data_IF_336096190990
#
_entry.id   IF_336096190990
#
_cell.length_a   1.000
_cell.length_b   1.000
_cell.length_c   1.000
_cell.angle_alpha   90.00
_cell.angle_beta   90.00
_cell.angle_gamma   90.00
#
_symmetry.space_group_name_H-M   'P 1'
#
loop_
_entity.id
_entity.type
_entity.pdbx_description
1 polymer ?
#
# COMPACT_ATOMS: atom_id res chain seq x y z
N UNK A 1 -14.63 -6.15 -1.77
CA UNK A 1 -15.26 -5.38 -2.26
C UNK A 1 -15.17 -5.69 -3.90
N UNK A 2 -14.71 -5.14 -4.21
CA UNK A 2 -14.81 -5.40 -6.13
C UNK A 2 -14.71 -6.50 -6.84
N UNK A 3 -13.77 -7.71 -6.07
CA UNK A 3 -13.47 -8.99 -7.18
C UNK A 3 -14.93 -9.70 -6.92
N UNK A 4 -15.61 -10.19 -8.29
CA UNK A 4 -16.63 -11.22 -8.27
C UNK A 4 -15.89 -12.08 -7.37
N UNK A 5 -17.06 -13.56 -6.89
CA UNK A 5 -17.15 -14.58 -6.35
C UNK A 5 -16.01 -15.32 -6.76
N UNK A 6 -16.01 -15.70 -8.15
CA UNK A 6 -14.98 -16.58 -8.53
C UNK A 6 -13.26 -15.83 -7.91
N UNK A 7 -13.07 -14.50 -8.54
CA UNK A 7 -12.12 -14.15 -8.38
C UNK A 7 -11.72 -13.64 -6.97
N UNK A 8 -12.38 -13.47 -6.04
CA UNK A 8 -12.54 -14.27 -4.35
C UNK A 8 -12.15 -15.67 -3.99
N UNK A 9 -12.59 -16.62 -4.69
CA UNK A 9 -12.12 -17.70 -4.07
C UNK A 9 -10.90 -18.34 -4.82
N UNK A 10 -10.57 -17.29 -6.05
CA UNK A 10 -9.40 -17.98 -6.29
C UNK A 10 -8.05 -17.16 -6.14
N UNK A 11 -8.25 -15.76 -5.46
CA UNK A 11 -7.09 -15.03 -5.33
C UNK A 11 -7.58 -14.84 -3.65
N UNK A 12 -8.53 -14.06 -3.41
CA UNK A 12 -8.85 -13.63 -1.80
C UNK A 12 -8.40 -14.29 -0.75
N UNK A 13 -8.88 -15.62 -0.82
CA UNK A 13 -8.97 -16.69 -0.07
C UNK A 13 -8.00 -17.36 -0.14
N UNK A 14 -6.60 -17.76 -0.73
CA UNK A 14 -5.65 -17.99 -0.69
C UNK A 14 -4.76 -17.05 0.19
N UNK A 15 -5.06 -15.89 -0.62
CA UNK A 15 -3.66 -14.76 0.06
C UNK A 15 -4.55 -13.99 1.92
N UNK A 16 -5.98 -14.23 1.95
CA UNK A 16 -6.48 -14.57 3.36
C UNK A 16 -5.64 -16.05 3.97
N UNK A 17 -5.54 -16.63 3.90
CA UNK A 17 -4.82 -17.63 4.78
C UNK A 17 -3.67 -17.97 4.75
N UNK A 18 -3.01 -16.86 3.88
CA UNK A 18 -1.56 -16.83 3.80
C UNK A 18 -0.68 -17.83 3.37
N UNK A 19 -1.52 -18.40 1.74
CA UNK A 19 -0.84 -19.49 0.66
C UNK A 19 -0.28 -18.60 -0.17
N UNK A 20 -0.60 -17.59 -0.20
CA UNK A 20 0.08 -16.78 -1.55
C UNK A 20 0.00 -15.37 -1.06
N UNK A 21 1.20 -14.74 -1.73
CA UNK A 21 1.41 -13.25 -1.38
C UNK A 21 0.90 -12.30 -2.03
N UNK A 22 -0.09 -11.34 -1.93
CA UNK A 22 0.04 -10.23 -3.23
C UNK A 22 0.89 -8.83 -3.09
N UNK A 23 1.41 -8.36 -4.67
CA UNK A 23 1.89 -7.00 -4.98
C UNK A 23 0.44 -6.21 -5.21
N UNK A 24 0.78 -4.84 -5.00
CA UNK A 24 0.08 -3.44 -5.70
C UNK A 24 0.85 -2.90 -6.71
N UNK A 25 0.86 -2.64 -7.69
CA UNK A 25 1.27 -2.19 -9.50
C UNK A 25 0.76 -0.94 -9.34
N UNK A 26 0.83 -0.08 -8.78
CA UNK A 26 0.66 1.87 -8.94
C UNK A 26 1.36 2.40 -9.50
N UNK A 27 2.48 2.77 -8.69
CA UNK A 27 3.33 3.88 -8.93
C UNK A 27 4.76 3.67 -10.39
N UNK A 28 4.49 4.27 -10.98
CA UNK A 28 5.77 4.41 -12.18
C UNK A 28 6.43 5.09 -12.17
N UNK A 29 7.87 5.26 -13.24
CA UNK A 29 8.64 6.17 -12.73
C UNK A 29 8.09 7.89 -13.67
N UNK A 30 7.53 7.92 -13.95
CA UNK A 30 6.56 9.21 -14.39
C UNK A 30 5.03 9.35 -13.32
N UNK A 31 5.11 8.93 -12.27
CA UNK A 31 3.36 8.93 -11.79
C UNK A 31 3.63 8.05 -10.44
N UNK A 32 4.75 9.46 -9.70
CA UNK A 32 4.56 8.73 -7.96
C UNK A 32 2.89 9.52 -7.56
N UNK A 33 3.50 10.54 -6.93
CA UNK A 33 2.19 11.54 -6.46
C UNK A 33 1.10 11.85 -7.04
N UNK A 34 1.64 12.08 -8.54
CA UNK A 34 0.27 12.00 -9.74
C UNK A 34 -0.09 10.76 -10.40
N UNK A 35 -0.59 10.09 -9.45
CA UNK A 35 -1.30 8.73 -9.86
C UNK A 35 -2.02 8.47 -11.17
N UNK A 36 -2.50 9.48 -11.65
CA UNK A 36 -3.22 9.38 -12.65
C UNK A 36 -2.30 9.61 -14.35
N UNK A 37 -1.35 10.09 -13.79
CA UNK A 37 0.04 10.55 -14.70
C UNK A 37 0.61 8.92 -15.37
N UNK A 38 -0.14 8.06 -14.86
CA UNK A 38 0.25 6.52 -15.68
C UNK A 38 0.30 6.37 -16.86
N UNK A 39 1.47 5.63 -17.36
CA UNK A 39 2.00 5.56 -18.77
C UNK A 39 1.46 4.02 -18.96
N UNK A 40 1.46 2.92 -18.34
CA UNK A 40 1.02 1.68 -18.63
C UNK A 40 -0.15 1.28 -19.08
N UNK A 41 -0.20 0.85 -20.22
CA UNK A 41 -1.63 0.45 -20.82
C UNK A 41 -2.04 -0.81 -20.72
N UNK A 42 -3.27 -0.99 -21.03
CA UNK A 42 -3.99 -2.16 -21.25
C UNK A 42 -5.05 -2.42 -22.06
N UNK A 43 -4.86 -3.19 -23.32
CA UNK A 43 -5.63 -2.92 -24.45
C UNK A 43 -6.31 -4.06 -24.65
N UNK A 44 -7.13 -4.22 -25.01
CA UNK A 44 -8.38 -5.25 -25.09
C UNK A 44 -7.98 -5.56 -26.67
N UNK A 45 -7.71 -7.07 -26.57
CA UNK A 45 -7.73 -7.94 -28.11
C UNK A 45 -8.57 -9.37 -28.04
N UNK A 46 -9.50 -9.45 -28.45
CA UNK A 46 -10.23 -10.48 -28.68
C UNK A 46 -10.64 -10.77 -26.86
N UNK A 47 -10.57 -11.69 -26.56
CA UNK A 47 -10.64 -12.28 -24.97
C UNK A 47 -9.68 -12.37 -23.91
N UNK A 48 -8.81 -10.95 -24.32
CA UNK A 48 -7.80 -11.26 -23.59
C UNK A 48 -7.39 -9.83 -23.51
N UNK A 49 -6.77 -9.35 -22.46
CA UNK A 49 -5.92 -7.73 -22.21
C UNK A 49 -4.13 -8.08 -22.68
N UNK A 50 -3.94 -6.94 -22.77
CA UNK A 50 -2.43 -7.12 -23.44
C UNK A 50 -1.71 -5.66 -22.65
N UNK A 51 -1.01 -6.17 -21.58
CA UNK A 51 -0.47 -5.07 -20.39
C UNK A 51 0.90 -5.12 -21.29
N UNK A 52 1.11 -3.70 -21.39
CA UNK A 52 2.81 -2.78 -21.54
C UNK A 52 3.13 -1.80 -20.69
N UNK A 53 4.14 -1.82 -20.16
CA UNK A 53 4.76 -0.67 -19.39
C UNK A 53 5.83 -1.36 -18.37
N UNK A 54 6.03 -0.06 -17.11
CA UNK A 54 6.43 -0.78 -15.98
C UNK A 54 6.06 -0.26 -14.83
N UNK A 55 6.01 -0.82 -13.72
CA UNK A 55 5.57 -0.36 -12.47
C UNK A 55 7.14 -0.49 -11.42
N UNK A 56 6.97 0.30 -10.65
CA UNK A 56 8.46 0.45 -9.76
C UNK A 56 8.13 0.38 -8.27
N UNK A 57 8.80 0.49 -7.75
CA UNK A 57 9.02 0.44 -6.42
C UNK A 57 7.81 -0.68 -5.29
N UNK A 58 7.40 -1.84 -6.32
CA UNK A 58 6.80 -2.73 -5.61
C UNK A 58 7.00 -3.25 -4.80
N UNK A 59 6.48 -3.32 -3.32
CA UNK A 59 6.88 -4.46 -2.50
C UNK A 59 6.35 -5.54 -2.76
N UNK A 60 7.03 -7.02 -2.45
CA UNK A 60 6.92 -8.02 -2.81
C UNK A 60 6.99 -8.58 -4.23
N UNK A 61 7.78 -7.40 -4.90
CA UNK A 61 7.40 -7.24 -6.64
C UNK A 61 7.90 -8.85 -7.09
N UNK A 62 8.89 -10.00 -6.59
CA UNK A 62 9.35 -10.48 -6.78
C UNK A 62 8.74 -12.37 -6.36
N UNK A 63 8.62 -11.72 -5.52
CA UNK A 63 7.90 -12.51 -3.68
C UNK A 63 6.40 -13.24 -4.25
N UNK A 64 5.39 -12.21 -4.72
CA UNK A 64 4.55 -11.92 -4.51
C UNK A 64 3.79 -13.29 -5.79
N UNK A 65 2.83 -13.81 -5.53
CA UNK A 65 1.66 -14.91 -6.45
C UNK A 65 1.09 -13.83 -7.02
N UNK A 66 0.31 -13.07 -7.17
CA UNK A 66 -0.75 -12.11 -7.63
C UNK A 66 -0.51 -11.04 -7.28
N UNK A 67 -0.83 -10.16 -8.49
CA UNK A 67 -0.71 -8.93 -8.34
C UNK A 67 -1.96 -8.43 -9.02
N UNK A 68 -2.33 -6.71 -8.09
CA UNK A 68 -3.42 -5.50 -8.75
C UNK A 68 -2.59 -4.91 -9.26
N UNK A 69 -2.78 -4.82 -10.79
CA UNK A 69 -2.02 -4.17 -11.65
C UNK A 69 -3.07 -2.44 -11.98
N UNK A 70 -2.42 -1.63 -11.78
CA UNK A 70 -3.42 -0.70 -12.53
C UNK A 70 -2.83 0.00 -13.71
N UNK A 71 -3.61 -0.08 -14.92
CA UNK A 71 -3.11 0.40 -16.15
C UNK A 71 -4.09 1.39 -17.24
N UNK A 72 -3.97 1.81 -17.89
CA UNK A 72 -4.98 2.75 -18.75
C UNK A 72 -5.58 2.06 -19.64
N UNK A 73 -6.80 1.98 -19.92
CA UNK A 73 -7.90 1.35 -20.83
C UNK A 73 -7.54 1.99 -21.76
N UNK A 74 -8.35 3.16 -21.74
CA UNK A 74 -8.05 4.80 -22.99
C UNK A 74 -8.18 6.07 -22.50
N UNK A 75 -9.09 6.27 -23.44
CA UNK A 75 -9.59 7.83 -22.78
C UNK A 75 -10.80 8.05 -22.48
N UNK A 76 -11.61 8.87 -21.61
CA UNK A 76 -12.95 9.17 -21.81
C UNK A 76 -12.77 10.78 -21.05
N UNK A 77 -14.14 11.58 -22.09
CA UNK A 77 -14.35 12.81 -21.94
C UNK A 77 -15.28 13.01 -20.27
N UNK A 78 -14.30 13.47 -19.77
CA UNK A 78 -15.02 13.68 -18.31
C UNK A 78 -15.17 15.40 -18.08
N UNK A 79 -16.26 16.08 -17.88
CA UNK A 79 -16.56 17.25 -17.79
C UNK A 79 -16.11 18.28 -18.80
N UNK A 80 -16.14 18.15 -19.60
CA UNK A 80 -15.91 18.75 -20.93
C UNK A 80 -13.60 18.55 -21.21
N UNK A 81 -13.30 17.62 -20.69
CA UNK A 81 -11.99 17.16 -20.77
C UNK A 81 -11.67 15.84 -21.22
N UNK A 82 -10.64 15.74 -22.22
CA UNK A 82 -10.18 14.17 -22.15
C UNK A 82 -9.52 13.73 -21.11
N UNK A 83 -9.57 12.63 -20.44
CA UNK A 83 -8.77 11.78 -19.16
C UNK A 83 -8.47 10.77 -19.60
N UNK A 84 -7.41 10.04 -18.78
CA UNK A 84 -7.09 9.00 -18.88
C UNK A 84 -8.25 7.61 -18.37
N UNK A 85 -8.99 6.87 -18.79
CA UNK A 85 -9.77 5.97 -18.58
C UNK A 85 -9.05 4.53 -17.51
N UNK A 86 -8.65 4.53 -16.46
CA UNK A 86 -7.67 3.78 -15.39
C UNK A 86 -8.56 2.58 -14.74
N UNK A 87 -7.94 1.26 -15.45
CA UNK A 87 -8.23 0.23 -14.97
C UNK A 87 -7.83 -0.84 -14.05
N UNK A 88 -8.45 -1.53 -13.26
CA UNK A 88 -7.03 -2.48 -12.13
C UNK A 88 -7.12 -4.07 -12.75
N UNK A 89 -6.42 -4.45 -12.58
CA UNK A 89 -5.98 -6.61 -12.85
C UNK A 89 -5.48 -6.87 -12.38
N UNK A 90 -5.83 -7.99 -12.25
CA UNK A 90 -5.04 -9.47 -11.46
C UNK A 90 -3.91 -10.00 -12.53
N UNK A 91 -2.68 -10.04 -12.21
CA UNK A 91 -1.84 -10.73 -12.50
C UNK A 91 -1.53 -11.73 -11.96
N UNK A 92 -1.47 -12.98 -12.74
CA UNK A 92 -0.56 -13.80 -11.52
C UNK A 92 1.40 -14.34 -11.95
N UNK A 93 1.78 -14.68 -11.05
CA UNK A 93 3.64 -14.79 -11.47
C UNK A 93 3.64 -15.93 -12.37
N UNK A 94 4.39 -15.70 -13.40
CA UNK A 94 4.93 -16.60 -14.33
C UNK A 94 4.05 -16.35 -15.54
N UNK A 95 2.97 -15.32 -15.87
CA UNK A 95 2.24 -15.16 -16.90
C UNK A 95 2.76 -14.65 -18.02
N UNK A 96 3.41 -15.02 -19.43
CA UNK A 96 3.90 -14.22 -20.24
C UNK A 96 3.88 -13.29 -20.36
N UNK A 97 5.17 -12.65 -21.26
CA UNK A 97 5.26 -11.13 -21.29
C UNK A 97 5.31 -10.37 -19.61
N UNK A 98 5.59 -11.16 -18.63
CA UNK A 98 5.34 -10.36 -16.98
C UNK A 98 6.96 -10.78 -16.68
N UNK A 99 7.41 -9.83 -16.34
CA UNK A 99 8.76 -10.01 -15.79
C UNK A 99 9.36 -8.80 -14.20
N UNK A 100 10.49 -9.53 -14.01
CA UNK A 100 11.08 -8.73 -13.07
C UNK A 100 12.29 -7.71 -13.71
N UNK A 101 12.36 -6.37 -12.57
CA UNK A 101 13.35 -5.81 -12.81
C UNK A 101 14.10 -5.39 -12.06
N UNK A 102 14.70 -4.41 -11.76
CA UNK A 102 15.98 -4.25 -10.58
C UNK A 102 15.65 -4.28 -8.92
N UNK A 103 16.02 -5.29 -8.47
CA UNK A 103 15.82 -4.58 -6.86
C UNK A 103 16.55 -3.79 -6.63
N UNK A 104 15.12 -3.02 -5.15
CA UNK A 104 15.81 -1.86 -4.91
C UNK A 104 17.03 -2.19 -3.36
N UNK A 105 18.15 -1.23 -3.84
CA UNK A 105 18.96 -1.36 -2.77
C UNK A 105 18.22 -0.03 -1.85
N UNK A 106 17.58 -0.51 -0.52
CA UNK A 106 17.05 0.29 0.25
C UNK A 106 18.14 0.55 1.53
N UNK A 107 18.17 2.10 1.81
CA UNK A 107 18.75 2.27 3.35
C UNK A 107 17.83 1.51 4.57
N UNK A 108 16.56 1.36 4.71
CA UNK A 108 16.26 0.93 5.83
C UNK A 108 15.20 -0.44 5.21
N UNK A 109 14.61 -1.19 5.89
CA UNK A 109 13.28 -1.82 5.53
C UNK A 109 13.68 -3.16 4.65
N UNK A 110 15.32 -3.42 4.81
CA UNK A 110 15.89 -4.21 4.18
C UNK A 110 15.29 -5.94 3.62
N UNK A 111 14.56 -6.39 5.10
CA UNK A 111 13.63 -7.09 4.73
C UNK A 111 12.83 -7.41 3.71
N UNK A 112 12.15 -6.07 3.50
CA UNK A 112 10.79 -6.32 2.69
C UNK A 112 11.61 -6.30 1.70
N UNK A 113 11.50 -6.97 0.66
CA UNK A 113 11.91 -6.42 -0.90
C UNK A 113 11.27 -5.51 -1.82
N UNK A 114 11.47 -4.72 -2.42
CA UNK A 114 11.08 -3.79 -3.54
C UNK A 114 11.42 -4.02 -4.77
N UNK A 115 10.68 -4.26 -5.60
CA UNK A 115 11.07 -3.76 -7.37
C UNK A 115 10.28 -3.55 -8.51
N UNK A 116 11.11 -3.45 -9.72
CA UNK A 116 10.36 -3.07 -10.75
C UNK A 116 9.77 -4.53 -10.93
N UNK A 117 8.46 -3.92 -11.55
CA UNK A 117 7.73 -4.80 -12.45
C UNK A 117 7.56 -4.61 -14.21
N UNK A 118 7.88 -5.74 -15.38
CA UNK A 118 8.09 -4.98 -16.51
C UNK A 118 6.89 -6.05 -17.46
N UNK A 119 6.11 -5.20 -18.31
CA UNK A 119 4.90 -5.75 -18.90
C UNK A 119 5.22 -5.28 -20.41
N UNK A 120 5.81 -6.49 -21.42
CA UNK A 120 6.09 -6.84 -22.85
C UNK A 120 5.08 -7.80 -23.03
N UNK A 121 4.19 -6.91 -24.33
CA UNK A 121 2.73 -7.97 -24.48
C UNK A 121 2.58 -8.90 -23.82
N UNK A 122 2.08 -8.19 -21.91
CA UNK A 122 2.37 -9.11 -21.31
C UNK A 122 0.40 -9.79 -21.59
N UNK A 123 -0.50 -10.54 -22.18
CA UNK A 123 -1.16 -11.37 -22.24
C UNK A 123 -2.26 -11.84 -20.76
N UNK A 124 -3.53 -11.43 -20.63
CA UNK A 124 -4.51 -11.93 -19.33
C UNK A 124 -5.65 -12.32 -19.54
N UNK A 125 -6.52 -13.17 -19.50
CA UNK A 125 -7.84 -13.48 -19.95
C UNK A 125 -8.76 -11.99 -19.01
N UNK A 126 -9.78 -11.81 -20.05
CA UNK A 126 -10.73 -10.77 -19.86
C UNK A 126 -11.04 -10.40 -18.70
N UNK A 127 -11.95 -11.87 -17.90
CA UNK A 127 -12.31 -11.46 -16.01
C UNK A 127 -11.30 -11.45 -15.70
N UNK A 128 -9.93 -11.34 -15.56
CA UNK A 128 -9.06 -11.03 -15.11
C UNK A 128 -9.01 -9.25 -14.25
N UNK A 129 -9.93 -8.69 -14.95
CA UNK A 129 -10.30 -7.37 -14.58
C UNK A 129 -11.10 -6.82 -13.47
N UNK A 130 -10.06 -6.49 -12.44
CA UNK A 130 -11.35 -5.93 -11.59
C UNK A 130 -11.90 -5.39 -11.22
N UNK A 131 -13.20 -5.45 -10.62
CA UNK A 131 -14.00 -4.39 -10.77
C UNK A 131 -14.61 -4.14 -12.16
N UNK A 132 -15.01 -2.88 -12.26
CA UNK A 132 -15.39 -2.34 -13.70
C UNK A 132 -14.40 -1.41 -14.65
N UNK A 133 -14.42 -1.43 -15.92
CA UNK A 133 -13.82 -0.92 -16.85
C UNK A 133 -13.37 0.54 -16.26
N UNK A 134 -12.52 2.05 -16.38
CA UNK A 134 -12.65 2.64 -15.64
C UNK A 134 -12.86 3.10 -14.11
N UNK A 135 -12.83 2.35 -13.28
CA UNK A 135 -13.13 2.34 -11.80
C UNK A 135 -11.51 1.90 -11.40
N UNK A 136 -10.72 1.66 -12.30
CA UNK A 136 -9.26 1.40 -11.45
C UNK A 136 -8.18 2.48 -10.52
N UNK A 137 -8.72 3.45 -10.80
CA UNK A 137 -8.45 4.72 -10.15
C UNK A 137 -8.91 4.97 -9.00
N UNK A 138 -10.57 4.57 -8.67
CA UNK A 138 -10.80 4.77 -7.67
C UNK A 138 -10.51 3.68 -6.56
N UNK A 139 -10.54 2.21 -7.42
CA UNK A 139 -9.87 0.98 -6.17
C UNK A 139 -8.70 1.25 -5.70
N UNK A 140 -7.55 2.08 -6.76
CA UNK A 140 -6.83 2.42 -5.86
C UNK A 140 -6.65 3.35 -4.66
N UNK A 141 -7.30 4.42 -4.74
CA UNK A 141 -7.45 5.50 -4.10
C UNK A 141 -8.05 4.72 -2.79
N UNK A 142 -9.32 3.52 -2.86
CA UNK A 142 -10.18 3.76 -1.69
C UNK A 142 -9.23 2.55 -1.18
N UNK A 143 -7.87 1.90 -1.95
CA UNK A 143 -6.91 1.01 -1.52
C UNK A 143 -6.13 1.65 -0.47
N UNK A 144 -5.27 2.97 -0.63
CA UNK A 144 -4.65 3.82 0.05
C UNK A 144 -5.63 4.35 1.35
N UNK A 145 -6.58 4.61 0.85
CA UNK A 145 -7.56 5.20 2.36
C UNK A 145 -7.15 4.44 3.57
N UNK A 146 -7.13 2.63 3.56
CA UNK A 146 -6.95 1.95 4.69
C UNK A 146 -5.64 1.67 4.71
N UNK A 147 -4.52 1.92 3.59
CA UNK A 147 -2.97 2.03 3.89
C UNK A 147 -2.73 2.85 4.75
N UNK A 148 -3.19 4.31 4.39
CA UNK A 148 -3.12 5.52 5.76
C UNK A 148 -2.61 5.19 7.00
N UNK A 149 -3.98 4.75 7.46
CA UNK A 149 -4.20 4.09 8.76
C UNK A 149 -2.90 3.20 9.27
N UNK A 150 -2.74 2.20 8.35
CA UNK A 150 -1.69 0.70 8.53
C UNK A 150 -0.87 1.53 9.01
N UNK A 151 -0.36 2.50 7.95
CA UNK A 151 1.14 3.14 8.34
C UNK A 151 1.06 4.32 9.68
N UNK A 152 0.14 4.81 9.71
CA UNK A 152 -0.27 5.74 10.99
C UNK A 152 0.20 4.85 12.50
N UNK A 153 -0.47 3.54 12.39
CA UNK A 153 -0.54 2.76 13.31
C UNK A 153 1.10 2.10 13.34
N UNK A 154 1.75 1.85 12.63
CA UNK A 154 2.84 1.19 12.57
C UNK A 154 3.94 1.87 13.35
N UNK A 155 3.58 3.78 12.59
CA UNK A 155 4.63 4.44 13.42
C UNK A 155 4.66 4.80 14.76
N UNK A 156 3.62 4.61 15.30
CA UNK A 156 2.64 5.03 16.71
C UNK A 156 3.28 3.38 17.30
N UNK A 157 3.46 2.38 16.85
CA UNK A 157 3.68 1.59 17.54
C UNK A 157 4.94 1.63 17.67
N UNK A 158 6.57 1.99 16.69
CA UNK A 158 7.37 2.46 16.54
C UNK A 158 7.73 2.81 17.94
N UNK A 159 6.75 3.86 17.77
CA UNK A 159 7.50 5.30 18.95
C UNK A 159 6.98 4.77 20.80
N UNK A 160 5.82 3.89 20.34
CA UNK A 160 5.24 2.90 22.09
C UNK A 160 6.57 2.39 22.50
N UNK A 161 6.87 1.39 21.81
CA UNK A 161 7.75 0.55 22.06
C UNK A 161 9.52 1.35 22.31
N UNK A 162 9.70 2.43 21.85
CA UNK A 162 10.81 2.98 21.73
C UNK A 162 10.72 3.97 22.91
N UNK A 163 9.57 4.67 23.60
CA UNK A 163 9.58 5.12 24.36
C UNK A 163 9.48 3.81 25.89
N UNK A 164 8.61 2.82 25.62
CA UNK A 164 8.83 2.34 27.20
C UNK A 164 9.93 1.36 27.08
N UNK A 165 10.54 0.96 26.32
CA UNK A 165 12.11 0.69 26.29
C UNK A 165 12.85 1.68 27.20
N UNK A 166 12.89 3.01 26.73
CA UNK A 166 13.27 4.21 27.29
C UNK A 166 13.10 4.38 28.59
N UNK A 167 12.22 3.93 29.07
CA UNK A 167 11.47 4.61 30.36
C UNK A 167 12.41 3.05 31.51
N UNK A 168 12.52 2.24 30.69
CA UNK A 168 13.05 0.77 31.66
C UNK A 168 14.52 1.46 31.90
N UNK A 169 14.99 1.90 30.53
CA UNK A 169 16.62 2.09 30.44
C UNK A 169 16.64 3.32 31.26
N UNK A 170 16.06 4.33 31.36
CA UNK A 170 16.41 5.30 32.11
C UNK A 170 16.39 5.21 33.84
N UNK A 171 15.65 4.11 34.46
CA UNK A 171 15.08 3.19 35.47
C UNK A 171 16.71 2.96 35.90
N UNK A 172 17.50 2.22 34.85
CA UNK A 172 18.21 1.59 35.34
C UNK A 172 20.10 2.16 35.41
N UNK A 173 20.00 2.71 34.37
CA UNK A 173 21.27 3.33 34.00
C UNK A 173 21.37 4.55 34.53
N UNK A 174 22.99 4.56 35.43
CA UNK A 174 23.46 5.43 36.15
C UNK A 174 24.41 6.35 35.70
N UNK A 175 24.14 7.48 36.33
CA UNK A 175 25.35 9.08 36.09
C UNK A 175 25.14 9.93 37.65
N UNK A 176 26.17 10.54 37.76
CA UNK A 176 26.31 11.56 38.49
C UNK A 176 25.72 10.71 40.36
N UNK A 177 25.83 9.39 40.19
CA UNK A 177 25.45 8.70 41.50
C UNK A 177 24.08 8.43 41.68
N UNK A 178 23.32 8.33 40.58
CA UNK A 178 21.72 8.33 40.42
C UNK A 178 21.15 7.83 38.92
N UNK A 179 20.16 7.05 38.94
CA UNK A 179 19.77 6.65 37.61
C UNK A 179 19.37 8.11 37.13
N UNK A 180 19.41 8.44 35.56
CA UNK A 180 19.33 9.17 35.02
C UNK A 180 17.90 9.61 34.85
N UNK A 181 17.01 8.93 34.40
CA UNK A 181 15.18 9.21 35.05
C UNK A 181 15.25 10.11 35.92
N UNK A 182 16.13 10.08 37.11
CA UNK A 182 15.75 11.27 37.83
C UNK A 182 16.16 12.44 38.15
N UNK A 183 16.87 12.89 36.49
CA UNK A 183 17.40 13.89 36.46
C UNK A 183 15.68 14.39 35.76
N UNK A 184 15.75 16.09 35.59
CA UNK A 184 14.94 16.81 35.43
C UNK A 184 14.28 16.85 33.72
N UNK A 185 15.52 17.41 33.60
CA UNK A 185 15.39 17.11 31.66
C UNK A 185 15.17 15.84 31.03
N UNK A 186 15.54 14.57 31.42
CA UNK A 186 15.05 13.35 30.99
C UNK A 186 13.21 13.43 31.78
N UNK A 187 13.36 13.49 32.50
CA UNK A 187 11.59 13.83 33.16
C UNK A 187 10.55 14.50 32.42
N UNK A 188 11.04 15.40 31.64
CA UNK A 188 10.41 16.46 31.05
C UNK A 188 10.66 16.00 29.99
N UNK A 189 11.48 15.29 28.78
CA UNK A 189 11.53 14.75 27.72
C UNK A 189 10.63 13.78 28.11
N UNK A 190 10.70 12.90 28.80
CA UNK A 190 10.06 11.47 28.56
C UNK A 190 8.27 11.63 28.40
N UNK A 191 8.09 12.94 29.94
CA UNK A 191 6.78 13.70 29.59
C UNK A 191 5.88 14.07 28.49
N UNK A 192 7.23 15.22 27.45
CA UNK A 192 6.54 15.12 26.22
C UNK A 192 6.45 14.58 25.14
N UNK A 193 7.01 13.46 25.10
CA UNK A 193 7.39 12.18 24.39
C UNK A 193 5.99 11.15 24.42
N UNK A 194 5.59 10.67 26.09
CA UNK A 194 4.40 10.31 26.65
C UNK A 194 3.05 10.95 25.66
N UNK A 195 3.03 12.43 26.07
CA UNK A 195 1.97 13.47 25.45
C UNK A 195 1.84 13.09 24.23
N UNK A 196 3.25 13.23 23.34
CA UNK A 196 2.69 12.83 22.03
C UNK A 196 2.16 11.17 21.42
N UNK A 197 3.11 10.42 21.77
CA UNK A 197 2.54 9.41 21.77
C UNK A 197 0.91 8.71 22.16
N UNK A 198 0.36 9.11 23.11
CA UNK A 198 -1.13 9.40 23.66
C UNK A 198 -1.71 10.23 22.58
N UNK A 199 -1.53 11.55 22.06
CA UNK A 199 -2.20 12.19 21.04
C UNK A 199 -2.29 11.78 19.83
N UNK A 200 -1.07 10.69 19.28
CA UNK A 200 -1.15 9.89 18.13
C UNK A 200 -1.87 8.80 18.21
N UNK A 201 -2.22 8.13 19.21
CA UNK A 201 -2.81 6.87 19.35
C UNK A 201 -4.59 7.52 19.31
N UNK A 202 -4.97 7.95 20.07
CA UNK A 202 -6.27 8.85 19.75
C UNK A 202 -6.51 9.20 18.54
N UNK A 203 -5.58 10.14 17.95
CA UNK A 203 -5.51 10.04 16.38
C UNK A 203 -5.78 8.92 15.38
N UNK A 204 -4.78 8.05 15.87
CA UNK A 204 -5.43 6.76 14.67
C UNK A 204 -6.31 6.13 14.96
N UNK A 205 -6.67 6.16 16.14
CA UNK A 205 -8.38 5.32 16.65
C UNK A 205 -9.17 6.16 16.00
N UNK A 206 -9.36 7.31 16.01
CA UNK A 206 -10.48 8.01 15.39
C UNK A 206 -10.43 8.36 13.97
N UNK A 207 -9.44 8.10 13.19
CA UNK A 207 -9.09 8.16 11.83
C UNK A 207 -9.68 6.55 11.35
N UNK A 208 -9.54 5.30 12.43
CA UNK A 208 -9.58 4.26 12.02
C UNK A 208 -11.61 4.09 11.87
N UNK A 209 -12.08 4.36 13.32
CA UNK A 209 -13.58 5.04 13.43
C UNK A 209 -14.13 5.45 11.95
N UNK A 210 -13.94 6.54 11.44
CA UNK A 210 -14.32 7.71 10.34
C UNK A 210 -14.06 6.66 9.26
N UNK A 211 -13.28 6.08 9.11
CA UNK A 211 -12.63 5.41 7.59
C UNK A 211 -13.29 3.95 7.66
N UNK A 212 -13.37 3.08 8.66
CA UNK A 212 -14.15 1.97 8.64
C UNK A 212 -15.31 1.73 9.21
N UNK A 213 -16.11 3.19 9.97
CA UNK A 213 -17.39 2.56 10.54
C UNK A 213 -18.06 4.07 10.36
N UNK A 214 -18.06 4.67 9.12
CA UNK A 214 -18.72 6.19 9.07
C UNK A 214 -19.93 6.05 9.40
N UNK A 215 -20.02 6.40 10.49
CA UNK A 215 -21.84 7.01 11.16
C UNK A 215 -22.15 8.16 10.12
N UNK A 216 -23.08 7.18 9.34
CA UNK A 216 -24.29 7.68 8.94
C UNK A 216 -24.93 8.44 10.16
N UNK A 217 -24.51 10.01 9.94
CA UNK A 217 -25.84 10.78 10.87
C UNK A 217 -27.26 11.02 9.72
N UNK A 218 -27.58 10.58 9.78
CA UNK A 218 -29.32 10.47 9.14
C UNK A 218 -29.62 11.77 10.13
N UNK A 219 -29.40 12.85 9.06
CA UNK A 219 -29.65 14.16 9.61
C UNK A 219 -31.37 14.86 8.36
#
# INVERSE_FOLDING_TARGET
>A
TYGTEEQKQKYLVPLAKGEKLGAFGLTEPGAGTDAQGQQTKAVLDGDEWVLNGSKIFITNGKEADVYVIIAVTGMVEKRGRMQKEISAFLVEKGTPGFSFGTKEKKMGIRGSATYELIFTDCRIPKENMLGKQGEGFKIAMHTLDGGRIGIAAQALGLAEGALERTIEYVKERKQFGRAIGQFQNTQFQLADMATKVQAAQYMVYLSLIHISEPTRLDV
#
